data_IF_619931549185
#
_entry.id   IF_619931549185
#
_cell.length_a   1.000
_cell.length_b   1.000
_cell.length_c   1.000
_cell.angle_alpha   90.00
_cell.angle_beta   90.00
_cell.angle_gamma   90.00
#
_symmetry.space_group_name_H-M   'P 1'
#
loop_
_entity.id
_entity.type
_entity.pdbx_description
1 polymer ?
#
# COMPACT_ATOMS: atom_id res chain seq x y z
N UNK A 1 -11.82 -31.65 -16.74
CA UNK A 1 -13.03 -30.84 -15.85
C UNK A 1 -11.66 -29.90 -14.92
N UNK A 2 -11.79 -28.69 -15.35
CA UNK A 2 -10.52 -27.63 -14.81
C UNK A 2 -11.71 -27.20 -13.86
N UNK A 3 -11.84 -27.34 -12.53
CA UNK A 3 -12.41 -26.89 -11.27
C UNK A 3 -11.52 -25.52 -11.01
N UNK A 4 -12.10 -24.03 -11.23
CA UNK A 4 -11.43 -23.14 -10.97
C UNK A 4 -12.07 -22.95 -9.39
N UNK A 5 -11.25 -23.16 -8.93
CA UNK A 5 -12.15 -22.57 -7.40
C UNK A 5 -11.42 -20.73 -7.37
N UNK A 6 -12.32 -20.10 -7.08
CA UNK A 6 -12.45 -18.49 -6.97
C UNK A 6 -12.48 -18.76 -5.37
N UNK A 7 -11.54 -18.85 -4.61
CA UNK A 7 -11.07 -18.55 -3.50
C UNK A 7 -11.45 -17.06 -2.94
N UNK A 8 -12.55 -17.08 -2.51
CA UNK A 8 -13.11 -15.94 -2.08
C UNK A 8 -12.51 -15.62 -0.41
N UNK A 9 -11.33 -14.56 -0.34
CA UNK A 9 -11.17 -14.34 1.20
C UNK A 9 -11.89 -13.28 1.91
N UNK A 10 -13.23 -13.85 2.98
CA UNK A 10 -13.66 -13.06 3.45
C UNK A 10 -13.75 -12.92 4.86
N UNK A 11 -13.16 -11.72 5.34
CA UNK A 11 -12.57 -11.09 6.36
C UNK A 11 -13.84 -10.38 6.91
N UNK A 12 -14.90 -10.67 7.46
CA UNK A 12 -15.73 -10.31 8.18
C UNK A 12 -15.49 -9.34 9.59
N UNK A 13 -15.57 -8.00 9.43
CA UNK A 13 -15.70 -6.96 10.88
C UNK A 13 -17.10 -6.95 10.94
N UNK A 14 -17.35 -7.34 12.03
CA UNK A 14 -18.28 -6.72 13.00
C UNK A 14 -18.74 -5.45 13.17
N UNK A 15 -19.61 -4.61 12.69
CA UNK A 15 -19.40 -3.29 13.41
C UNK A 15 -20.50 -3.27 14.38
N UNK A 16 -20.24 -2.79 15.59
CA UNK A 16 -21.78 -2.75 16.85
C UNK A 16 -21.46 -1.33 17.18
N UNK A 17 -22.62 -0.93 15.84
CA UNK A 17 -22.76 0.72 16.25
C UNK A 17 -24.52 0.56 17.00
N UNK A 18 -23.59 1.37 18.64
CA UNK A 18 -24.61 2.06 19.40
C UNK A 18 -24.23 3.14 19.82
N UNK A 19 -25.25 3.87 19.64
CA UNK A 19 -25.08 5.88 19.96
C UNK A 19 -24.68 6.07 21.24
N UNK A 20 -23.78 7.30 21.05
CA UNK A 20 -24.24 8.07 21.73
C UNK A 20 -23.27 9.43 21.46
N UNK A 21 -23.71 10.52 21.22
CA UNK A 21 -23.04 12.26 21.13
C UNK A 21 -22.27 12.22 22.51
N UNK A 22 -20.77 12.33 22.13
CA UNK A 22 -20.41 13.53 22.90
C UNK A 22 -18.84 13.87 21.45
N UNK A 23 -18.54 15.32 20.95
CA UNK A 23 -17.74 14.80 20.19
C UNK A 23 -17.10 16.05 21.55
N UNK A 24 -15.45 15.15 21.95
CA UNK A 24 -14.40 16.08 22.33
C UNK A 24 -13.21 15.50 21.80
N UNK A 25 -12.42 15.45 21.49
CA UNK A 25 -11.19 15.14 21.15
C UNK A 25 -10.83 14.24 22.03
N UNK A 26 -10.53 12.92 21.83
CA UNK A 26 -9.45 11.90 22.32
C UNK A 26 -8.98 11.10 21.40
N UNK A 27 -7.60 11.40 20.64
CA UNK A 27 -6.71 10.58 19.32
C UNK A 27 -5.85 9.42 20.63
N UNK A 28 -6.86 8.61 20.69
CA UNK A 28 -6.62 7.30 21.78
C UNK A 28 -7.36 6.13 21.74
N UNK A 29 -7.94 5.75 20.51
CA UNK A 29 -9.31 4.58 20.46
C UNK A 29 -7.97 4.31 19.08
N UNK A 30 -6.99 2.74 19.08
CA UNK A 30 -6.54 2.23 18.83
C UNK A 30 -7.76 1.15 17.49
N UNK A 31 -8.55 1.83 16.68
CA UNK A 31 -9.17 1.32 15.69
C UNK A 31 -8.70 1.17 14.91
N UNK A 32 -7.55 0.24 15.06
CA UNK A 32 -6.39 -0.54 13.81
C UNK A 32 -7.93 -0.87 12.26
N UNK A 33 -8.09 0.10 11.90
CA UNK A 33 -9.35 -0.58 10.90
C UNK A 33 -7.90 -0.13 9.28
N UNK A 34 -7.96 -1.30 8.70
CA UNK A 34 -7.86 -1.04 7.33
C UNK A 34 -8.34 0.41 6.65
N UNK A 35 -7.40 0.80 5.85
CA UNK A 35 -8.69 1.95 5.33
C UNK A 35 -8.37 1.13 3.90
N UNK A 36 -9.38 1.96 2.85
CA UNK A 36 -9.81 1.99 1.33
C UNK A 36 -7.58 2.59 0.95
N UNK A 37 -7.61 1.71 -0.03
CA UNK A 37 -6.62 2.12 -1.22
C UNK A 37 -7.00 3.46 -1.68
N UNK A 38 -6.54 4.29 -1.75
CA UNK A 38 -6.47 5.39 -2.46
C UNK A 38 -7.43 6.75 -1.40
N UNK A 39 -7.29 5.81 -0.74
CA UNK A 39 -8.51 7.35 0.77
C UNK A 39 -7.40 7.15 1.57
N UNK A 40 -6.17 6.81 1.36
CA UNK A 40 -5.69 7.44 2.92
C UNK A 40 -4.63 8.49 3.13
N UNK A 41 -4.83 9.10 4.54
CA UNK A 41 -4.10 10.66 4.24
C UNK A 41 -2.60 10.49 4.66
N UNK A 42 -1.83 9.69 3.71
CA UNK A 42 -0.33 9.40 3.62
C UNK A 42 0.35 10.70 4.31
N UNK A 43 -0.17 12.19 4.33
CA UNK A 43 0.42 12.83 3.99
C UNK A 43 0.42 13.55 5.81
N UNK A 44 -0.60 13.74 6.11
CA UNK A 44 -0.81 13.41 7.87
C UNK A 44 -0.32 12.31 8.71
N UNK A 45 0.49 11.51 8.63
CA UNK A 45 0.99 10.21 9.30
C UNK A 45 2.45 10.25 8.91
N UNK A 46 2.88 11.06 8.08
CA UNK A 46 4.05 10.61 7.78
C UNK A 46 5.02 12.11 8.27
N UNK A 47 6.18 11.75 8.70
CA UNK A 47 6.93 12.76 9.35
C UNK A 47 8.08 13.70 8.77
N UNK A 48 8.15 14.65 9.17
CA UNK A 48 9.08 15.21 8.28
C UNK A 48 10.05 14.87 7.77
N UNK A 49 11.30 13.91 8.94
CA UNK A 49 12.01 12.96 8.54
C UNK A 49 11.23 12.51 7.68
N UNK A 50 10.31 11.50 7.47
CA UNK A 50 10.46 10.18 6.27
C UNK A 50 9.52 11.09 5.17
N UNK A 51 9.30 11.86 4.76
CA UNK A 51 8.80 13.15 3.93
C UNK A 51 10.41 13.74 3.32
N UNK A 52 11.46 13.96 4.02
CA UNK A 52 13.03 14.65 3.29
C UNK A 52 13.66 12.97 2.90
N UNK A 53 13.48 11.68 3.58
CA UNK A 53 13.98 10.08 3.52
C UNK A 53 13.51 10.37 1.73
N UNK A 54 12.05 10.55 2.30
CA UNK A 54 11.08 9.99 0.06
C UNK A 54 11.61 10.80 -0.71
N UNK A 55 11.71 11.69 -0.05
CA UNK A 55 12.49 12.99 -1.86
C UNK A 55 13.77 12.89 -1.76
N UNK A 56 14.81 13.32 -0.70
CA UNK A 56 16.04 11.92 -0.91
C UNK A 56 16.11 11.21 -1.91
N UNK A 57 15.11 9.63 -1.77
CA UNK A 57 15.53 8.93 -2.45
C UNK A 57 15.51 9.02 -4.50
N UNK A 58 14.84 10.40 -4.68
CA UNK A 58 14.70 10.58 -5.97
C UNK A 58 14.00 9.83 -6.73
N UNK A 59 14.84 9.17 -7.57
CA UNK A 59 14.60 8.20 -8.61
C UNK A 59 13.52 6.99 -8.16
N UNK A 60 14.17 6.74 -6.54
CA UNK A 60 13.59 5.59 -5.78
C UNK A 60 12.53 6.20 -4.80
N UNK A 61 11.63 7.12 -5.17
CA UNK A 61 10.93 7.87 -4.27
C UNK A 61 9.54 7.17 -3.97
N UNK A 62 8.89 6.84 -5.63
CA UNK A 62 8.13 5.49 -5.15
C UNK A 62 8.22 4.69 -4.60
N UNK A 63 9.26 4.01 -4.67
CA UNK A 63 9.35 2.65 -4.11
C UNK A 63 9.51 2.68 -2.64
N UNK A 64 10.12 4.07 -2.11
CA UNK A 64 10.08 4.29 -0.88
C UNK A 64 8.84 4.64 0.12
N UNK A 65 8.17 5.21 -0.52
CA UNK A 65 6.73 5.86 -0.24
C UNK A 65 5.90 4.09 -0.62
N UNK A 66 6.27 3.45 -1.28
CA UNK A 66 5.09 2.26 -1.33
C UNK A 66 5.52 1.42 0.10
N UNK A 67 6.93 1.82 0.09
CA UNK A 67 7.56 0.60 1.11
C UNK A 67 7.19 1.34 2.60
N UNK A 68 7.18 2.17 2.98
CA UNK A 68 6.58 3.00 4.44
C UNK A 68 5.30 2.63 4.14
N UNK A 69 4.26 2.92 3.27
CA UNK A 69 3.02 2.89 3.37
C UNK A 69 2.42 1.48 3.43
N UNK A 70 2.95 0.97 2.49
CA UNK A 70 2.04 -0.60 2.73
C UNK A 70 3.05 -2.01 3.61
N UNK A 71 4.27 -1.93 3.78
CA UNK A 71 5.28 -2.89 4.09
C UNK A 71 5.81 -2.36 5.01
N UNK A 72 5.07 -0.92 5.64
CA UNK A 72 6.03 -0.26 6.98
C UNK A 72 5.17 -0.44 8.35
N UNK A 73 5.13 0.20 9.13
CA UNK A 73 4.73 0.15 10.18
C UNK A 73 3.25 1.28 10.52
N UNK A 74 2.77 1.45 9.31
CA UNK A 74 1.04 1.97 9.12
C UNK A 74 0.30 0.67 8.70
N UNK A 75 -0.41 0.37 10.15
CA UNK A 75 -1.25 -1.05 9.49
C UNK A 75 -2.33 -0.60 9.44
N UNK A 76 -2.74 0.41 9.29
CA UNK A 76 -4.32 0.74 8.54
C UNK A 76 -3.86 1.01 6.87
N UNK A 77 -2.95 1.40 6.23
CA UNK A 77 -2.14 1.64 4.90
C UNK A 77 -1.91 -0.09 4.37
N UNK A 78 -2.09 -1.03 4.57
CA UNK A 78 -1.52 -2.37 4.86
C UNK A 78 -2.94 -2.99 3.84
N UNK A 79 -3.25 -2.50 3.03
CA UNK A 79 -4.69 -2.33 2.35
C UNK A 79 -4.63 -3.54 0.93
N UNK A 80 -3.30 -3.30 0.46
CA UNK A 80 -3.02 -3.82 -0.85
C UNK A 80 -2.14 -5.56 -0.47
N UNK A 81 -2.47 -6.62 -1.37
CA UNK A 81 -1.51 -7.62 -1.11
C UNK A 81 -1.33 -8.26 -2.66
N UNK A 82 0.46 -8.50 -2.84
CA UNK A 82 0.31 -9.49 -3.76
C UNK A 82 0.78 -10.85 -3.60
N UNK A 83 0.19 -12.09 -3.65
CA UNK A 83 0.61 -13.35 -3.84
C UNK A 83 1.27 -14.16 -4.72
N UNK A 84 1.05 -13.67 -5.48
CA UNK A 84 1.67 -14.31 -6.56
C UNK A 84 2.63 -13.23 -7.72
N UNK A 85 3.62 -13.53 -8.13
CA UNK A 85 4.49 -12.71 -9.75
C UNK A 85 3.69 -13.09 -10.79
N UNK A 86 3.41 -14.19 -10.85
CA UNK A 86 2.51 -14.99 -12.54
C UNK A 86 1.15 -14.79 -12.45
N UNK A 87 0.55 -14.58 -11.60
CA UNK A 87 -1.13 -14.30 -11.52
C UNK A 87 -1.25 -12.90 -12.14
N UNK A 88 -2.66 -12.47 -12.92
CA UNK A 88 -3.23 -11.42 -13.18
C UNK A 88 -4.02 -10.52 -12.22
N UNK A 89 -4.33 -11.22 -10.68
CA UNK A 89 -4.95 -11.05 -9.35
C UNK A 89 -4.10 -10.53 -8.60
N UNK A 90 -4.66 -9.23 -7.68
CA UNK A 90 -3.82 -9.12 -6.89
C UNK A 90 -5.04 -9.08 -5.95
N UNK A 91 -4.56 -8.48 -4.74
CA UNK A 91 -6.08 -7.78 -3.46
C UNK A 91 -5.87 -6.49 -2.93
N UNK A 92 -6.97 -6.47 -3.00
CA UNK A 92 -7.06 -5.03 -2.15
C UNK A 92 -8.35 -4.43 -1.04
N UNK A 93 -7.91 -4.38 -0.22
CA UNK A 93 -9.17 -3.95 0.96
C UNK A 93 -10.56 -3.23 0.60
N UNK A 94 -11.22 -3.60 0.44
CA UNK A 94 -12.54 -2.83 0.48
C UNK A 94 -13.50 -2.66 1.50
N UNK A 95 -13.43 -1.35 2.67
CA UNK A 95 -14.11 -0.88 3.81
C UNK A 95 -15.55 -1.01 4.18
N UNK A 96 -16.10 -0.87 2.73
CA UNK A 96 -17.41 -0.81 2.76
C UNK A 96 -18.20 -2.34 2.64
N UNK A 97 -17.24 -3.39 2.62
CA UNK A 97 -17.20 -5.01 2.35
C UNK A 97 -17.02 -5.48 3.81
N UNK A 98 -15.52 -4.86 4.41
CA UNK A 98 -15.05 -4.88 5.44
C UNK A 98 -14.09 -6.89 4.82
N UNK A 99 -13.36 -6.93 3.90
CA UNK A 99 -12.46 -7.93 3.13
C UNK A 99 -11.55 -7.11 2.42
N UNK A 100 -10.54 -7.89 1.89
CA UNK A 100 -10.44 -8.07 0.44
C UNK A 100 -11.10 -8.54 -0.39
N UNK A 101 -10.87 -7.86 -1.49
CA UNK A 101 -11.40 -8.08 -2.95
C UNK A 101 -10.47 -8.59 -3.97
N UNK A 102 -10.57 -9.37 -5.01
CA UNK A 102 -9.63 -9.79 -5.70
C UNK A 102 -9.57 -8.49 -7.20
N UNK A 103 -9.23 -8.18 -7.41
CA UNK A 103 -8.42 -7.11 -8.42
C UNK A 103 -7.63 -7.33 -9.62
N UNK A 104 -7.53 -6.83 -11.15
CA UNK A 104 -6.46 -7.34 -12.03
C UNK A 104 -4.94 -6.55 -11.28
N UNK A 105 -4.33 -7.31 -11.43
CA UNK A 105 -2.79 -6.49 -10.35
C UNK A 105 -2.44 -5.58 -11.32
N UNK A 106 -1.91 -5.35 -12.74
CA UNK A 106 -1.83 -4.46 -13.72
C UNK A 106 -2.94 -3.27 -13.45
N UNK A 107 -4.35 -3.18 -13.12
CA UNK A 107 -4.62 -1.84 -12.59
C UNK A 107 -4.39 -1.46 -11.10
N UNK A 108 -4.36 -2.21 -10.63
CA UNK A 108 -3.99 -2.19 -9.19
C UNK A 108 -2.42 -1.47 -9.11
N UNK A 109 -1.43 -1.66 -9.69
CA UNK A 109 -0.07 -1.39 -9.81
C UNK A 109 -0.10 0.20 -10.53
N UNK A 110 -1.07 0.65 -11.57
CA UNK A 110 -1.57 1.45 -12.35
C UNK A 110 -1.91 2.43 -11.04
N UNK A 111 -2.89 1.96 -10.39
CA UNK A 111 -3.27 2.87 -9.29
C UNK A 111 -2.41 3.28 -8.43
N UNK A 112 -1.40 2.40 -7.84
CA UNK A 112 -0.51 2.62 -7.11
C UNK A 112 0.67 3.61 -7.37
N UNK A 113 1.05 2.95 -8.30
CA UNK A 113 1.76 4.13 -9.15
C UNK A 113 1.38 5.61 -9.31
N UNK A 114 0.27 5.79 -9.58
CA UNK A 114 -0.44 7.10 -9.90
C UNK A 114 -0.61 7.92 -8.19
N UNK A 115 -1.32 7.58 -7.71
CA UNK A 115 -1.48 8.14 -6.54
C UNK A 115 0.22 8.04 -5.71
N UNK A 116 1.09 7.02 -5.89
CA UNK A 116 2.17 7.88 -5.19
C UNK A 116 3.20 8.48 -5.64
N UNK A 117 2.77 8.77 -6.86
CA UNK A 117 3.32 9.65 -7.70
C UNK A 117 2.96 11.40 -7.29
N UNK A 118 1.74 10.92 -7.00
CA UNK A 118 0.90 12.80 -6.59
C UNK A 118 1.08 13.23 -5.25
N UNK A 119 1.12 11.58 -4.23
CA UNK A 119 1.98 11.95 -2.84
C UNK A 119 3.50 12.95 -3.18
N UNK A 120 3.87 12.23 -3.91
CA UNK A 120 5.61 12.37 -4.08
C UNK A 120 5.19 14.41 -4.40
N UNK A 121 4.52 14.15 -5.62
CA UNK A 121 4.78 15.98 -5.82
C UNK A 121 4.10 16.82 -4.79
N UNK A 122 3.20 16.50 -3.30
CA UNK A 122 2.31 17.16 -2.48
C UNK A 122 3.80 17.06 -1.77
N UNK A 123 4.18 16.34 -0.98
CA UNK A 123 5.60 15.82 -0.58
C UNK A 123 6.49 16.74 -0.91
N UNK A 124 6.87 16.99 -1.72
CA UNK A 124 7.83 17.87 -2.55
C UNK A 124 7.95 19.19 -2.52
N UNK A 125 6.07 20.17 -3.08
CA UNK A 125 5.71 21.06 -2.93
C UNK A 125 5.73 21.74 -1.40
N UNK A 126 5.34 20.71 -0.37
CA UNK A 126 5.46 20.94 1.43
C UNK A 126 7.05 21.59 1.64
N UNK A 127 7.97 20.50 1.28
CA UNK A 127 9.20 20.71 1.68
C UNK A 127 9.86 22.08 0.46
N UNK A 128 9.84 22.29 0.12
CA UNK A 128 10.19 23.31 -1.56
C UNK A 128 9.83 24.64 -0.88
N UNK A 129 8.42 24.72 -0.71
CA UNK A 129 7.99 25.96 0.58
C UNK A 129 8.12 26.15 1.98
N UNK A 130 8.73 25.36 2.42
CA UNK A 130 9.56 25.35 3.69
C UNK A 130 11.23 25.49 3.61
N UNK A 131 11.62 25.54 2.12
CA UNK A 131 12.90 25.41 1.79
C UNK A 131 13.72 24.64 2.85
N UNK A 132 12.90 23.55 2.53
CA UNK A 132 13.60 21.67 3.39
C UNK A 132 14.32 20.87 2.59
N UNK A 133 14.75 21.80 1.10
CA UNK A 133 15.50 20.37 0.36
C UNK A 133 16.52 21.36 0.12
N UNK A 134 17.51 21.40 -0.37
CA UNK A 134 18.87 21.30 -0.87
C UNK A 134 18.70 21.44 -2.40
N UNK A 135 19.20 21.95 -3.17
CA UNK A 135 19.45 22.46 -4.29
C UNK A 135 19.73 21.31 -5.39
N UNK A 136 20.62 21.03 -5.04
CA UNK A 136 20.51 19.04 -6.21
C UNK A 136 19.58 18.30 -5.56
N UNK A 137 19.36 18.03 -4.54
CA UNK A 137 17.87 16.93 -4.53
C UNK A 137 16.51 17.43 -5.51
N UNK A 138 16.67 18.99 -5.32
CA UNK A 138 15.28 19.89 -6.08
C UNK A 138 15.42 19.28 -7.68
N UNK A 139 16.45 19.21 -8.24
CA UNK A 139 16.77 19.33 -9.70
C UNK A 139 16.73 17.83 -9.57
N UNK A 140 16.85 16.82 -8.97
CA UNK A 140 17.08 15.08 -9.35
C UNK A 140 15.74 14.90 -8.89
N UNK A 141 14.76 15.60 -8.15
CA UNK A 141 13.58 15.07 -7.93
C UNK A 141 12.12 15.75 -9.14
N UNK A 142 12.82 16.42 -9.61
CA UNK A 142 11.88 17.28 -10.86
C UNK A 142 12.15 16.63 -11.87
N UNK A 143 13.61 16.34 -12.56
CA UNK A 143 14.17 15.52 -13.00
C UNK A 143 13.64 14.17 -13.41
N UNK A 144 13.21 13.35 -11.86
CA UNK A 144 12.36 12.36 -11.85
C UNK A 144 10.88 12.55 -12.28
N UNK A 145 10.22 13.28 -11.68
CA UNK A 145 8.54 13.68 -12.28
C UNK A 145 8.93 14.46 -13.34
N UNK A 146 9.30 14.76 -13.79
CA UNK A 146 9.75 14.91 -15.59
C UNK A 146 9.23 13.87 -16.18
N UNK A 147 10.33 12.55 -15.80
CA UNK A 147 10.15 12.16 -16.83
C UNK A 147 9.15 10.80 -16.54
N UNK A 148 8.90 10.79 -15.34
CA UNK A 148 7.33 10.16 -14.61
C UNK A 148 6.10 10.66 -15.78
N UNK A 149 6.27 11.32 -16.41
CA UNK A 149 5.11 12.30 -17.34
C UNK A 149 5.16 11.77 -18.48
N UNK A 150 6.60 11.20 -19.39
CA UNK A 150 6.98 10.97 -20.36
C UNK A 150 6.27 9.33 -20.91
N UNK A 151 5.08 8.92 -21.01
CA UNK A 151 5.33 7.42 -21.35
C UNK A 151 5.47 6.50 -22.59
N UNK A 152 5.29 7.71 -23.56
CA UNK A 152 6.19 7.28 -25.11
C UNK A 152 7.69 7.06 -24.87
N UNK A 153 8.62 7.02 -24.11
CA UNK A 153 10.36 7.25 -23.94
C UNK A 153 10.21 5.53 -23.25
N UNK A 154 11.19 4.81 -24.19
CA UNK A 154 11.73 3.69 -23.59
C UNK A 154 12.41 4.11 -22.54
N UNK A 155 12.65 3.30 -21.11
CA UNK A 155 13.29 3.45 -20.42
C UNK A 155 14.60 1.93 -20.06
N UNK A 156 15.58 2.11 -20.23
CA UNK A 156 16.26 0.94 -19.90
C UNK A 156 17.05 1.24 -17.78
N UNK A 157 17.00 -0.29 -17.48
CA UNK A 157 17.63 0.21 -16.73
C UNK A 157 19.26 -0.09 -15.87
N UNK A 158 19.52 -0.18 -14.83
CA UNK A 158 21.21 -0.84 -14.95
C UNK A 158 21.69 -2.01 -15.24
N UNK A 159 21.12 -2.91 -15.31
CA UNK A 159 20.97 -4.37 -15.90
C UNK A 159 20.92 -4.35 -17.20
N UNK A 160 20.78 -3.22 -18.39
CA UNK A 160 20.67 -3.17 -19.40
C UNK A 160 19.10 -3.78 -20.44
N UNK A 161 17.87 -4.42 -19.25
CA UNK A 161 16.74 -4.49 -19.28
C UNK A 161 16.19 -3.34 -20.28
N UNK A 162 15.20 -3.26 -20.95
CA UNK A 162 14.98 -2.20 -21.26
C UNK A 162 13.09 -2.93 -21.59
N UNK A 163 12.87 -1.52 -20.65
CA UNK A 163 10.87 -1.63 -20.37
C UNK A 163 10.30 -0.48 -21.56
N UNK A 164 9.10 -0.44 -21.75
CA UNK A 164 7.79 0.39 -22.50
C UNK A 164 8.12 1.86 -22.40
N UNK A 165 8.27 2.04 -21.07
CA UNK A 165 8.25 3.51 -20.19
C UNK A 165 9.32 2.86 -18.96
N UNK A 166 9.45 4.85 -17.92
CA UNK A 166 9.88 4.75 -16.66
C UNK A 166 8.65 3.86 -15.71
N UNK A 167 7.50 4.41 -16.21
CA UNK A 167 6.17 3.93 -15.33
C UNK A 167 6.21 2.31 -15.52
N UNK A 168 6.44 1.42 -16.54
CA UNK A 168 6.17 0.06 -16.57
C UNK A 168 7.13 -0.39 -15.46
N UNK A 169 8.48 0.29 -15.59
CA UNK A 169 9.99 -0.15 -14.72
C UNK A 169 9.35 -0.09 -13.23
N UNK A 170 8.90 0.88 -12.77
CA UNK A 170 8.55 1.37 -11.39
C UNK A 170 7.44 0.24 -10.77
N UNK A 171 6.05 0.13 -11.63
CA UNK A 171 5.17 -1.25 -11.42
C UNK A 171 6.06 -1.98 -11.41
N UNK A 172 7.04 -2.85 -12.10
CA UNK A 172 7.03 -4.44 -11.86
C UNK A 172 8.21 -3.93 -10.52
N UNK A 173 9.01 -2.70 -9.78
CA UNK A 173 9.63 -2.84 -9.06
C UNK A 173 8.76 -2.46 -7.99
N UNK A 174 7.57 -1.98 -7.96
CA UNK A 174 6.45 -2.25 -6.98
C UNK A 174 6.03 -3.69 -6.56
N UNK A 175 5.73 -4.43 -8.02
CA UNK A 175 4.60 -5.64 -7.73
C UNK A 175 5.83 -6.44 -7.18
N UNK A 176 7.42 -6.45 -6.89
CA UNK A 176 8.38 -7.01 -6.73
C UNK A 176 8.48 -6.49 -4.96
N UNK A 177 8.39 -5.39 -4.34
CA UNK A 177 8.05 -5.32 -3.39
C UNK A 177 7.05 -5.49 -2.67
N UNK A 178 5.94 -5.70 -3.07
CA UNK A 178 5.10 -6.07 -2.50
C UNK A 178 4.65 -7.53 -2.16
N UNK A 179 4.87 -8.51 -3.55
CA UNK A 179 5.27 -9.54 -2.86
C UNK A 179 6.04 -10.42 -1.89
N UNK A 180 7.43 -9.24 -1.98
CA UNK A 180 8.22 -9.56 -0.85
C UNK A 180 7.94 -9.25 0.34
N UNK A 181 7.24 -8.49 0.74
CA UNK A 181 6.52 -8.18 1.84
C UNK A 181 4.81 -9.07 2.03
N UNK A 182 4.63 -9.78 1.73
CA UNK A 182 3.26 -10.04 1.55
C UNK A 182 3.02 -10.95 3.11
N UNK A 183 3.97 -11.73 2.91
CA UNK A 183 4.03 -12.43 4.65
C UNK A 183 4.22 -11.63 5.86
N UNK A 184 4.41 -10.32 5.74
CA UNK A 184 4.60 -9.51 6.62
C UNK A 184 3.16 -8.70 7.13
N UNK A 185 2.58 -8.65 5.55
CA UNK A 185 1.77 -8.01 5.68
C UNK A 185 0.37 -8.73 5.95
N UNK A 186 0.38 -9.55 5.77
CA UNK A 186 -0.04 -10.73 6.09
C UNK A 186 -0.59 -10.99 7.82
N UNK A 187 0.41 -11.20 8.62
CA UNK A 187 0.89 -11.74 9.38
C UNK A 187 0.34 -10.34 10.93
N UNK A 188 0.93 -8.98 9.78
CA UNK A 188 0.27 -7.39 10.55
C UNK A 188 -1.28 -7.42 10.77
N UNK A 189 -2.42 -7.95 9.59
CA UNK A 189 -3.56 -7.98 9.37
C UNK A 189 -4.03 -8.95 10.58
N UNK A 190 -3.70 -10.17 10.44
CA UNK A 190 -4.03 -10.91 11.30
C UNK A 190 -3.87 -11.15 12.65
N UNK A 191 -2.90 -10.35 13.51
CA UNK A 191 -2.61 -9.83 14.68
C UNK A 191 -3.69 -8.82 14.97
N UNK A 192 -3.97 -7.86 13.79
CA UNK A 192 -5.01 -6.73 14.19
C UNK A 192 -6.33 -7.25 14.32
N UNK A 193 -6.57 -8.78 14.20
CA UNK A 193 -7.95 -9.16 14.13
C UNK A 193 -7.88 -9.90 15.09
N UNK A 194 -6.96 -10.42 15.49
CA UNK A 194 -7.07 -11.32 17.03
C UNK A 194 -6.96 -9.94 17.82
N UNK A 195 -6.67 -9.21 18.35
CA UNK A 195 -6.38 -8.35 19.34
C UNK A 195 -8.04 -7.30 20.19
N UNK A 196 -8.79 -7.99 18.90
CA UNK A 196 -10.12 -7.80 18.75
C UNK A 196 -11.19 -8.19 19.30
N UNK A 197 -10.65 -9.51 19.26
CA UNK A 197 -11.21 -10.66 19.59
C UNK A 197 -11.52 -11.41 21.42
N UNK A 198 -10.86 -10.94 21.84
CA UNK A 198 -10.04 -10.62 23.40
C UNK A 198 -11.15 -9.69 24.30
N UNK A 199 -12.27 -9.11 24.00
CA UNK A 199 -13.30 -7.91 24.40
C UNK A 199 -14.25 -8.20 24.55
N UNK A 200 -14.50 -10.10 24.08
CA UNK A 200 -16.13 -10.06 24.52
C UNK A 200 -15.76 -12.02 23.95
N UNK A 201 -16.02 -12.69 25.10
CA UNK A 201 -16.41 -14.34 24.95
C UNK A 201 -16.45 -14.86 23.25
N UNK A 202 -15.51 -16.31 23.39
CA UNK A 202 -16.34 -17.89 23.23
C UNK A 202 -17.04 -17.69 22.13
N UNK A 203 -16.65 -17.89 20.82
CA UNK A 203 -16.78 -19.34 19.78
C UNK A 203 -15.79 -19.24 18.42
N UNK A 204 -15.58 -20.20 17.94
CA UNK A 204 -15.13 -20.88 16.94
C UNK A 204 -14.35 -19.30 15.78
N UNK A 205 -13.17 -19.10 15.43
CA UNK A 205 -13.21 -18.95 14.53
C UNK A 205 -11.40 -19.05 14.06
N UNK A 206 -11.07 -20.01 13.82
CA UNK A 206 -9.55 -20.50 13.42
C UNK A 206 -9.41 -20.77 11.77
N UNK A 207 -10.16 -20.75 10.97
CA UNK A 207 -10.65 -21.16 9.32
C UNK A 207 -9.78 -20.51 8.22
N UNK A 208 -9.61 -18.76 8.74
CA UNK A 208 -9.25 -18.12 7.66
C UNK A 208 -7.83 -17.73 6.99
N UNK A 209 -6.70 -18.21 8.05
CA UNK A 209 -4.75 -17.91 7.92
C UNK A 209 -4.57 -19.03 7.52
N UNK A 210 -5.46 -20.07 7.43
CA UNK A 210 -4.90 -21.39 6.84
C UNK A 210 -5.03 -21.74 5.46
N UNK A 211 -5.75 -20.63 4.88
CA UNK A 211 -6.13 -20.63 2.91
C UNK A 211 -4.70 -20.01 2.52
N UNK A 212 -4.37 -18.66 3.53
CA UNK A 212 -3.14 -18.06 2.53
C UNK A 212 -1.81 -18.24 2.79
N UNK A 213 -1.94 -18.95 4.14
CA UNK A 213 -0.29 -19.93 3.39
C UNK A 213 -0.30 -20.96 3.17
N UNK A 214 -1.19 -21.99 2.75
CA UNK A 214 -0.94 -23.02 2.30
C UNK A 214 -0.96 -23.00 0.84
N UNK A 215 -1.09 -21.94 0.31
CA UNK A 215 -0.62 -21.38 -1.56
C UNK A 215 0.62 -21.39 -1.27
N UNK A 216 1.22 -22.52 -1.67
CA UNK A 216 2.56 -22.66 -1.41
C UNK A 216 2.97 -23.80 -2.72
N UNK A 217 3.30 -23.33 -3.89
CA UNK A 217 3.74 -24.12 -4.69
C UNK A 217 4.44 -25.95 -4.60
#
# INVERSE_FOLDING_TARGET
ITISMTITLQIKFTNNNNNNHNIANNITNNNHFLCNFGAEDLLSVLTDEQKQMIIKSCFNSIEKLVEIAHCGEFNQFKNVIITNLKDDYAYKYDSNKGYFITVKKNELLDDIFNYRKLNIEEIYDELENGNRIDAKTKIRIKQFLDTCENDEQPYENQYGITFPNLKEYKKDNIKILLYNSHDKITRSIATLIHDDDDADTTHNTPFLIDCVLSARP
#
